data_IF_038012651935
#
_entry.id   IF_038012651935
#
_cell.length_a   1.000
_cell.length_b   1.000
_cell.length_c   1.000
_cell.angle_alpha   90.00
_cell.angle_beta   90.00
_cell.angle_gamma   90.00
#
_symmetry.space_group_name_H-M   'P 1'
#
loop_
_entity.id
_entity.type
_entity.pdbx_description
1 polymer ?
#
# COMPACT_ATOMS: atom_id res chain seq x y z
N UNK A 1 3.22 11.09 -18.35
CA UNK A 1 1.91 10.93 -17.73
C UNK A 1 2.00 10.88 -16.18
N UNK A 2 1.41 11.22 -15.63
CA UNK A 2 1.57 10.88 -13.93
C UNK A 2 0.13 9.20 -14.07
N UNK A 3 0.39 8.30 -13.48
CA UNK A 3 0.04 7.24 -13.44
C UNK A 3 -1.71 7.67 -12.60
N UNK A 4 -2.70 7.82 -13.29
CA UNK A 4 -4.26 7.73 -13.18
C UNK A 4 -4.63 6.76 -11.69
N UNK A 5 -5.24 7.33 -10.82
CA UNK A 5 -5.88 6.52 -9.30
C UNK A 5 -6.07 5.13 -9.68
N UNK A 6 -7.10 5.10 -11.02
CA UNK A 6 -7.00 3.56 -11.71
C UNK A 6 -5.90 2.80 -11.74
N UNK A 7 -4.54 2.98 -11.99
CA UNK A 7 -3.20 1.77 -11.70
C UNK A 7 -3.20 1.65 -10.54
N UNK A 8 -3.25 2.96 -9.69
CA UNK A 8 -3.18 2.54 -7.94
C UNK A 8 -4.70 1.50 -7.61
N UNK A 9 -5.57 1.67 -7.88
CA UNK A 9 -6.47 0.59 -7.55
C UNK A 9 -6.68 -0.37 -8.12
N UNK A 10 -5.51 -0.97 -9.22
CA UNK A 10 -5.99 -2.30 -9.76
C UNK A 10 -4.43 -3.14 -9.52
N UNK A 11 -3.39 -2.03 -8.80
CA UNK A 11 -2.28 -3.04 -7.81
C UNK A 11 -2.87 -3.21 -6.88
N UNK A 12 -3.42 -2.15 -6.02
CA UNK A 12 -4.05 -2.66 -4.40
C UNK A 12 -4.90 -3.65 -4.92
N UNK A 13 -5.55 -3.87 -5.80
CA UNK A 13 -6.73 -5.03 -5.70
C UNK A 13 -5.71 -6.68 -6.14
N UNK A 14 -4.93 -6.11 -6.72
CA UNK A 14 -3.94 -7.62 -6.96
C UNK A 14 -3.34 -7.71 -5.93
N UNK A 15 -2.60 -6.64 -4.88
CA UNK A 15 -1.98 -7.08 -3.37
C UNK A 15 -3.18 -7.76 -2.65
N UNK A 16 -4.29 -7.67 -2.18
CA UNK A 16 -5.25 -7.96 -1.53
C UNK A 16 -5.64 -9.54 -1.79
N UNK A 17 -5.35 -9.91 -3.68
CA UNK A 17 -6.05 -11.14 -4.06
C UNK A 17 -4.35 -12.13 -3.83
N UNK A 18 -3.33 -11.77 -3.61
CA UNK A 18 -2.10 -12.17 -3.23
C UNK A 18 -2.29 -12.69 -2.06
N UNK A 19 -2.52 -11.30 -1.47
CA UNK A 19 -2.58 -11.99 0.66
C UNK A 19 -3.61 -12.45 0.94
N UNK A 20 -4.80 -12.74 -0.15
CA UNK A 20 -5.83 -13.59 0.24
C UNK A 20 -5.43 -15.12 -0.16
N UNK A 21 -4.46 -15.76 -0.56
CA UNK A 21 -3.91 -16.77 -1.01
C UNK A 21 -2.87 -17.33 -0.18
N UNK A 22 -1.44 -15.79 -0.07
CA UNK A 22 -0.31 -16.66 0.56
C UNK A 22 -0.58 -16.32 1.97
N UNK A 23 -1.36 -15.65 2.74
CA UNK A 23 -1.76 -15.34 3.95
C UNK A 23 -1.74 -13.85 3.97
N UNK A 24 -1.64 -13.40 5.47
CA UNK A 24 -1.57 -11.92 5.93
C UNK A 24 -0.39 -10.97 5.62
N UNK A 25 -0.51 -10.26 5.62
CA UNK A 25 0.62 -9.42 5.86
C UNK A 25 1.22 -8.57 7.04
N UNK A 26 2.48 -9.00 7.46
CA UNK A 26 2.26 -8.54 9.14
C UNK A 26 3.18 -7.39 9.06
N UNK A 27 2.68 -6.71 10.22
CA UNK A 27 3.05 -5.19 10.53
C UNK A 27 2.88 -4.14 9.90
N UNK A 28 2.22 -4.29 8.88
CA UNK A 28 1.16 -2.82 8.16
C UNK A 28 0.42 -2.81 9.33
N UNK A 29 0.72 -1.26 9.72
CA UNK A 29 0.25 -0.10 10.57
C UNK A 29 -0.74 0.61 9.78
N UNK A 30 -0.60 1.20 8.97
CA UNK A 30 -0.96 2.83 8.53
C UNK A 30 -1.01 1.94 6.61
N UNK A 31 -1.88 1.73 6.06
CA UNK A 31 -2.01 2.15 4.31
C UNK A 31 -2.79 3.12 3.64
N UNK A 32 -2.40 3.93 3.69
CA UNK A 32 -3.17 5.76 3.03
C UNK A 32 -2.97 5.59 1.72
N UNK A 33 -3.41 5.98 0.58
CA UNK A 33 -3.52 6.67 -0.77
C UNK A 33 -4.51 6.75 -1.10
N UNK A 34 -4.13 8.53 -1.83
CA UNK A 34 -4.86 9.81 -2.30
C UNK A 34 -4.43 10.16 -3.84
N UNK A 35 -5.46 11.01 -4.59
CA UNK A 35 -4.60 10.85 -5.62
C UNK A 35 -4.11 11.94 -5.68
N UNK A 36 -3.04 12.40 -6.34
CA UNK A 36 -1.88 13.83 -6.46
C UNK A 36 -1.94 14.42 -8.01
N UNK A 37 -1.59 15.98 -8.01
CA UNK A 37 -1.23 15.97 -8.93
C UNK A 37 -0.50 15.11 -9.97
N UNK A 38 0.73 14.71 -9.57
CA UNK A 38 1.25 13.68 -9.65
C UNK A 38 1.00 12.33 -10.33
N UNK A 39 -0.05 12.14 -9.95
CA UNK A 39 -0.96 10.50 -10.00
C UNK A 39 -1.34 10.16 -8.69
N UNK A 40 -0.66 9.73 -7.72
CA UNK A 40 -0.98 9.42 -6.49
C UNK A 40 -0.45 9.10 -5.30
N UNK A 41 0.02 9.76 -4.09
CA UNK A 41 0.65 9.75 -3.05
C UNK A 41 0.33 8.16 -2.05
N UNK A 42 1.32 7.50 -1.98
CA UNK A 42 1.04 6.06 -1.18
C UNK A 42 1.63 7.00 0.20
N UNK A 43 1.24 6.13 1.14
CA UNK A 43 1.87 6.43 2.46
C UNK A 43 1.63 5.27 3.42
N UNK A 44 2.68 4.42 3.94
CA UNK A 44 2.61 3.27 4.87
C UNK A 44 3.40 3.57 6.02
N UNK A 45 2.98 2.61 7.17
CA UNK A 45 3.50 2.96 8.21
C UNK A 45 3.93 1.33 8.62
N UNK A 46 5.04 0.71 8.54
CA UNK A 46 5.21 -0.87 9.25
C UNK A 46 6.05 -0.41 10.23
N UNK A 47 5.89 -1.69 11.37
CA UNK A 47 6.64 -1.62 12.76
C UNK A 47 7.73 -1.89 12.38
N UNK A 48 8.35 -2.44 11.36
CA UNK A 48 9.89 -2.77 11.37
C UNK A 48 9.97 -2.64 9.61
N UNK A 49 11.26 -1.96 8.94
CA UNK A 49 11.73 -2.26 8.15
C UNK A 49 12.01 -3.66 7.64
N UNK A 50 12.27 -4.92 7.97
CA UNK A 50 12.18 -5.79 7.28
C UNK A 50 11.29 -6.44 7.02
N UNK A 51 9.91 -5.78 7.58
CA UNK A 51 8.46 -6.36 7.05
C UNK A 51 8.18 -5.50 5.98
N UNK A 52 8.35 -3.95 5.86
CA UNK A 52 8.29 -3.84 4.43
C UNK A 52 9.24 -4.60 3.46
N UNK A 53 10.39 -4.54 3.63
CA UNK A 53 11.23 -5.38 2.48
C UNK A 53 10.82 -7.11 2.67
N UNK A 54 10.06 -7.41 3.32
CA UNK A 54 9.51 -9.11 3.21
C UNK A 54 8.46 -8.44 2.25
N UNK A 55 7.50 -7.94 2.08
CA UNK A 55 6.14 -7.32 1.58
C UNK A 55 6.44 -7.13 0.10
N UNK A 56 7.73 -6.79 0.08
CA UNK A 56 8.33 -6.04 -1.35
C UNK A 56 9.19 -7.30 -2.19
N UNK A 57 9.67 -8.16 -1.13
CA UNK A 57 10.23 -9.28 -1.65
C UNK A 57 9.26 -10.44 -2.26
N UNK A 58 8.10 -10.25 -1.53
CA UNK A 58 7.11 -11.29 -1.83
C UNK A 58 5.98 -11.06 -2.28
N UNK A 59 5.45 -10.41 -2.02
CA UNK A 59 3.97 -10.15 -2.27
C UNK A 59 3.88 -9.27 -3.37
N UNK A 60 4.82 -7.68 -3.14
CA UNK A 60 4.49 -6.83 -4.21
C UNK A 60 4.65 -7.09 -5.66
N UNK A 61 5.79 -8.10 -6.11
CA UNK A 61 6.21 -8.37 -7.55
C UNK A 61 5.07 -9.44 -7.90
N UNK A 62 4.14 -10.21 -7.24
CA UNK A 62 3.45 -11.20 -7.71
C UNK A 62 2.49 -10.15 -7.89
N UNK A 63 2.04 -9.29 -7.37
CA UNK A 63 0.70 -7.99 -7.88
C UNK A 63 0.61 -7.46 -8.50
N UNK A 64 2.13 -7.25 -8.72
CA UNK A 64 2.88 -6.60 -10.12
C UNK A 64 2.11 -6.79 -11.40
N UNK A 65 2.81 -8.38 -11.46
CA UNK A 65 3.07 -9.70 -12.67
C UNK A 65 1.12 -9.96 -13.11
N UNK A 66 0.46 -10.18 -11.52
CA UNK A 66 -0.66 -10.22 -11.76
C UNK A 66 -1.65 -8.76 -12.28
N UNK A 67 -1.88 -7.73 -12.02
CA UNK A 67 -2.05 -6.51 -12.45
C UNK A 67 -1.63 -6.33 -13.76
N UNK A 68 -0.66 -6.96 -14.62
CA UNK A 68 -0.04 -6.57 -15.69
C UNK A 68 0.39 -5.35 -15.63
N UNK A 69 0.80 -4.78 -14.55
CA UNK A 69 1.84 -3.40 -14.31
C UNK A 69 3.01 -3.54 -14.47
N UNK A 70 4.04 -3.39 -15.53
CA UNK A 70 5.23 -3.01 -15.56
C UNK A 70 6.00 -2.68 -14.71
N UNK A 71 6.49 -3.35 -13.52
CA UNK A 71 7.34 -3.09 -12.99
C UNK A 71 8.46 -1.91 -13.75
N UNK A 72 8.59 -0.53 -13.75
CA UNK A 72 9.52 0.13 -14.18
C UNK A 72 10.87 0.32 -13.98
N UNK A 73 11.97 0.58 -15.13
CA UNK A 73 13.10 0.05 -14.04
C UNK A 73 13.87 1.51 -13.05
N UNK A 74 12.60 2.43 -12.91
CA UNK A 74 12.94 3.34 -11.44
C UNK A 74 11.58 3.59 -10.81
N UNK A 75 12.24 2.77 -9.80
CA UNK A 75 11.05 2.96 -8.80
C UNK A 75 11.01 4.28 -8.43
N UNK A 76 9.90 4.75 -7.89
CA UNK A 76 9.83 6.05 -6.84
C UNK A 76 10.41 5.86 -5.73
N UNK A 77 11.55 7.25 -5.73
CA UNK A 77 12.27 7.64 -4.14
C UNK A 77 11.58 7.45 -3.44
N UNK A 78 12.18 6.26 -2.67
CA UNK A 78 11.10 6.35 -1.10
C UNK A 78 11.90 7.35 -0.29
N UNK A 79 10.65 8.30 0.44
CA UNK A 79 10.97 9.21 1.51
C UNK A 79 10.33 8.36 2.48
N UNK A 80 11.48 8.33 3.81
CA UNK A 80 11.25 7.56 4.93
C UNK A 80 10.93 8.92 5.94
N UNK A 81 9.88 8.66 6.30
CA UNK A 81 9.83 9.85 7.66
C UNK A 81 9.45 9.01 8.99
N UNK A 82 9.63 10.08 10.17
CA UNK A 82 9.00 9.23 11.37
C UNK A 82 7.35 10.05 11.40
N UNK A 83 6.06 8.94 12.19
CA UNK A 83 5.45 9.70 12.24
C UNK A 83 5.10 10.16 13.34
N UNK A 84 5.26 11.12 13.73
CA UNK A 84 4.75 12.17 14.90
C UNK A 84 2.82 11.68 15.75
N UNK A 85 2.49 11.86 14.80
CA UNK A 85 0.64 11.55 15.44
C UNK A 85 -0.03 10.82 13.84
N UNK A 86 -0.34 9.75 14.58
CA UNK A 86 -1.59 8.93 13.66
C UNK A 86 -2.85 9.48 14.15
N UNK A 87 -3.17 10.08 13.84
CA UNK A 87 -5.36 10.17 14.34
C UNK A 87 -5.80 9.55 12.97
N UNK A 88 -6.40 8.36 13.14
CA UNK A 88 -7.67 7.48 12.93
C UNK A 88 -9.00 7.92 13.29
N UNK A 89 -9.81 8.85 12.25
CA UNK A 89 -10.79 9.05 12.56
C UNK A 89 -11.62 7.76 13.25
N UNK A 90 -12.17 7.89 14.60
CA UNK A 90 -12.78 6.17 15.54
C UNK A 90 -14.39 6.09 14.55
N UNK A 91 -14.22 5.26 13.68
CA UNK A 91 -15.68 4.90 13.25
C UNK A 91 -16.62 4.58 14.67
N UNK A 92 -17.11 5.37 15.42
CA UNK A 92 -18.43 4.90 16.28
C UNK A 92 -18.90 4.40 15.21
N UNK A 93 -18.96 3.19 15.55
CA UNK A 93 -20.42 2.36 15.21
C UNK A 93 -21.56 2.08 16.51
N UNK A 94 -22.81 3.56 16.38
CA UNK A 94 -23.28 3.36 17.39
C UNK A 94 -24.36 2.32 17.60
N UNK A 95 -24.03 0.89 17.27
CA UNK A 95 -25.27 0.16 17.73
C UNK A 95 -24.60 -0.62 19.02
N UNK A 96 -25.29 0.18 20.15
CA UNK A 96 -25.86 -0.37 21.19
C UNK A 96 -26.84 0.59 21.74
N UNK A 97 -28.23 0.44 21.37
CA UNK A 97 -29.45 0.97 21.98
C UNK A 97 -30.71 0.24 21.67
#
# INVERSE_FOLDING_TARGET
MPAPIDVYLAMHRAVLEVMSEDGEVEGLLVHYAYPSADGFDLVEVWESKEQLDAFNREVFPKAMERAGIPMGERQPEPVEFTPTVVMTPRVFSSDAG
#
